data_IF_488329700784
#
_entry.id   IF_488329700784
#
_cell.length_a   1.000
_cell.length_b   1.000
_cell.length_c   1.000
_cell.angle_alpha   90.00
_cell.angle_beta   90.00
_cell.angle_gamma   90.00
#
_symmetry.space_group_name_H-M   'P 1'
#
loop_
_entity.id
_entity.type
_entity.pdbx_description
1 polymer ?
#
# COMPACT_ATOMS: atom_id res chain seq x y z
N UNK A 1 32.76 11.25 18.44
CA UNK A 1 32.53 12.28 19.58
C UNK A 1 32.89 13.59 18.70
N UNK A 2 33.14 14.02 17.30
CA UNK A 2 32.36 15.20 16.73
C UNK A 2 31.46 14.78 15.58
N UNK A 3 31.16 13.42 15.17
CA UNK A 3 29.62 12.84 14.31
C UNK A 3 28.73 13.10 15.50
N UNK A 4 28.55 12.84 16.77
CA UNK A 4 27.90 13.07 18.04
C UNK A 4 27.16 14.04 18.60
N UNK A 5 27.94 15.36 18.10
CA UNK A 5 27.83 16.68 18.07
C UNK A 5 27.23 17.34 17.45
N UNK A 6 26.97 16.66 15.85
CA UNK A 6 26.59 17.09 14.49
C UNK A 6 25.07 17.03 14.41
N UNK A 7 24.84 15.33 15.20
CA UNK A 7 23.06 15.11 15.79
C UNK A 7 22.34 16.00 16.88
N UNK A 8 23.42 16.70 17.44
CA UNK A 8 22.34 17.70 18.96
C UNK A 8 21.83 19.00 18.25
N UNK A 9 22.22 19.06 17.43
CA UNK A 9 21.94 20.50 16.60
C UNK A 9 20.85 20.72 15.32
N UNK A 10 21.10 19.13 15.02
CA UNK A 10 19.87 19.47 14.73
C UNK A 10 18.41 18.88 14.71
N UNK A 11 18.02 19.58 15.54
CA UNK A 11 16.19 18.93 15.73
C UNK A 11 15.42 17.86 14.38
N UNK A 12 15.81 16.38 14.83
CA UNK A 12 14.83 15.59 14.03
C UNK A 12 13.06 16.29 14.35
N UNK A 13 13.04 17.06 13.26
CA UNK A 13 11.62 17.39 13.33
C UNK A 13 10.75 16.90 12.12
N UNK A 14 9.82 15.64 12.80
CA UNK A 14 9.31 14.56 12.28
C UNK A 14 8.06 15.40 11.83
N UNK A 15 7.39 15.68 10.60
CA UNK A 15 6.65 16.24 10.25
C UNK A 15 5.38 16.28 10.56
N UNK A 16 4.46 16.90 11.39
CA UNK A 16 3.15 16.55 12.07
C UNK A 16 2.04 15.36 11.08
N UNK A 17 1.29 14.88 11.55
CA UNK A 17 -0.05 13.95 10.99
C UNK A 17 -0.59 14.76 10.04
N UNK A 18 -0.95 16.41 10.63
CA UNK A 18 -1.29 16.97 9.20
C UNK A 18 -0.77 17.49 8.01
N UNK A 19 0.72 17.76 8.10
CA UNK A 19 1.81 18.04 7.05
C UNK A 19 2.03 16.70 6.20
N UNK A 20 2.01 15.32 7.39
CA UNK A 20 2.31 13.73 6.59
C UNK A 20 0.61 13.84 5.63
N UNK A 21 -0.38 14.61 6.15
CA UNK A 21 -2.06 14.28 5.57
C UNK A 21 -1.31 14.54 3.88
N UNK A 22 -1.36 16.51 4.26
CA UNK A 22 -1.02 17.28 3.30
C UNK A 22 0.16 16.76 1.96
N UNK A 23 0.89 16.01 2.16
CA UNK A 23 1.81 15.43 1.21
C UNK A 23 1.18 14.53 0.75
N UNK A 24 0.50 13.18 0.93
CA UNK A 24 -0.35 12.55 0.74
C UNK A 24 -1.60 13.03 -0.09
N UNK A 25 -2.12 13.92 -0.25
CA UNK A 25 -3.24 14.87 -0.59
C UNK A 25 -2.79 15.36 -2.10
N UNK A 26 -1.36 15.97 -1.74
CA UNK A 26 -0.88 16.05 -3.34
C UNK A 26 -0.43 14.99 -4.30
N UNK A 27 -0.55 13.57 -3.75
CA UNK A 27 -0.19 12.62 -4.95
C UNK A 27 -1.36 11.83 -5.15
N UNK A 28 -2.49 11.85 -3.95
CA UNK A 28 -3.34 10.18 -3.78
C UNK A 28 -4.71 11.11 -4.17
N UNK A 29 -5.65 10.60 -4.88
CA UNK A 29 -6.86 11.29 -4.74
C UNK A 29 -8.02 10.45 -3.92
N UNK A 30 -8.61 11.35 -3.33
CA UNK A 30 -9.59 10.38 -2.18
C UNK A 30 -8.94 10.21 -1.04
N UNK A 31 -9.51 8.74 -0.37
CA UNK A 31 -8.86 7.99 0.37
C UNK A 31 -8.41 8.47 1.96
N UNK A 32 -9.84 9.54 2.29
CA UNK A 32 -8.79 10.46 3.27
C UNK A 32 -8.93 9.66 4.71
N UNK A 33 -9.63 8.79 5.01
CA UNK A 33 -9.54 7.98 6.07
C UNK A 33 -8.37 7.31 6.36
N UNK A 34 -7.97 6.36 4.99
CA UNK A 34 -6.96 5.95 4.99
C UNK A 34 -5.42 6.68 5.11
N UNK A 35 -5.41 7.74 4.40
CA UNK A 35 -4.55 9.00 4.60
C UNK A 35 -4.47 9.49 6.17
N UNK A 36 -5.49 9.47 6.52
CA UNK A 36 -5.18 9.79 8.20
C UNK A 36 -4.60 9.22 8.99
N UNK A 37 -4.97 7.90 9.10
CA UNK A 37 -4.42 6.71 9.77
C UNK A 37 -2.94 5.95 9.39
N UNK A 38 -2.77 6.45 8.07
CA UNK A 38 -1.52 5.94 7.69
C UNK A 38 -0.69 7.22 8.38
N UNK A 39 -0.98 8.00 8.10
CA UNK A 39 0.05 9.51 8.81
C UNK A 39 -0.19 9.58 9.91
N UNK A 40 -1.04 9.63 11.08
CA UNK A 40 -0.47 8.97 12.57
C UNK A 40 0.35 8.06 12.69
N UNK A 41 -0.16 6.47 12.00
CA UNK A 41 0.76 5.85 12.37
C UNK A 41 2.32 5.64 12.45
N UNK A 42 2.38 6.47 10.90
CA UNK A 42 3.81 7.01 10.52
C UNK A 42 4.59 8.04 11.49
N UNK A 43 3.95 9.06 11.53
CA UNK A 43 4.00 9.81 12.78
C UNK A 43 4.51 9.36 14.60
N UNK A 44 3.44 8.02 15.09
CA UNK A 44 4.05 7.94 15.98
C UNK A 44 4.87 7.01 16.02
N UNK A 45 5.28 6.06 15.24
CA UNK A 45 6.18 5.27 14.99
C UNK A 45 7.36 5.45 14.90
N UNK A 46 7.59 6.55 14.53
CA UNK A 46 9.03 7.54 14.63
C UNK A 46 9.49 8.17 15.51
N UNK A 47 7.75 8.55 16.50
CA UNK A 47 8.15 9.68 17.52
C UNK A 47 8.97 8.27 18.64
N UNK A 48 8.07 6.80 18.64
CA UNK A 48 8.67 6.04 19.30
C UNK A 48 9.86 5.25 19.44
N UNK A 49 10.57 5.43 17.78
CA UNK A 49 12.14 4.90 17.23
C UNK A 49 12.73 6.08 17.93
N UNK A 50 12.30 7.36 17.87
CA UNK A 50 13.25 8.55 18.76
C UNK A 50 13.43 8.43 20.08
N UNK A 51 12.30 8.37 20.38
CA UNK A 51 12.54 7.85 22.26
C UNK A 51 13.61 6.55 22.69
N UNK A 52 12.94 4.98 21.91
CA UNK A 52 13.57 4.13 21.80
C UNK A 52 15.46 4.45 21.92
N UNK A 53 15.55 4.91 20.84
CA UNK A 53 16.83 5.20 20.34
C UNK A 53 17.76 5.85 21.02
N UNK A 54 17.56 7.39 20.95
CA UNK A 54 17.94 8.47 21.40
C UNK A 54 17.36 8.60 22.84
N UNK A 55 16.74 8.25 23.11
CA UNK A 55 16.40 9.06 24.76
C UNK A 55 15.87 10.17 24.46
N UNK A 56 14.93 10.56 22.93
CA UNK A 56 14.49 11.23 22.87
C UNK A 56 13.72 11.86 24.13
N UNK A 57 13.92 13.03 24.88
CA UNK A 57 12.34 14.15 25.44
C UNK A 57 12.27 14.92 24.71
N UNK A 58 10.72 14.81 24.79
CA UNK A 58 10.05 16.05 24.50
C UNK A 58 10.56 17.44 25.35
N UNK A 59 11.45 18.51 24.82
CA UNK A 59 10.98 19.31 25.27
C UNK A 59 10.19 20.44 26.39
N UNK A 60 10.49 19.92 28.15
CA UNK A 60 9.92 20.35 28.80
C UNK A 60 10.09 19.44 29.99
N UNK A 61 9.50 19.42 31.00
CA UNK A 61 10.01 18.35 32.14
C UNK A 61 9.02 17.39 31.70
N UNK A 62 9.15 15.90 31.33
CA UNK A 62 8.06 14.92 31.10
C UNK A 62 7.51 14.94 33.14
N UNK A 63 6.42 14.64 33.12
CA UNK A 63 5.98 14.18 34.90
C UNK A 63 6.47 12.93 34.66
N UNK A 64 6.55 13.08 36.50
CA UNK A 64 7.64 11.22 36.37
C UNK A 64 6.53 10.44 36.11
N UNK A 65 4.94 10.21 36.27
CA UNK A 65 4.58 9.38 36.02
C UNK A 65 4.98 8.39 34.84
N UNK A 66 5.49 8.68 33.81
CA UNK A 66 5.79 8.51 32.43
C UNK A 66 7.08 7.87 32.31
N UNK A 67 8.26 8.28 33.52
CA UNK A 67 9.08 7.55 33.36
C UNK A 67 9.38 5.81 33.22
N UNK A 68 8.36 5.18 33.25
CA UNK A 68 8.48 4.02 33.25
C UNK A 68 7.26 3.71 32.65
N UNK A 69 7.31 4.19 31.45
CA UNK A 69 5.91 3.91 30.36
C UNK A 69 6.82 3.72 29.24
N UNK A 70 6.31 2.25 28.53
CA UNK A 70 7.14 1.38 27.46
C UNK A 70 5.19 2.15 26.37
N UNK A 71 6.10 2.35 25.06
CA UNK A 71 5.28 2.55 24.35
C UNK A 71 5.47 1.27 23.38
N UNK A 72 4.11 0.57 23.37
CA UNK A 72 3.93 -0.39 22.83
C UNK A 72 4.36 0.06 21.12
N UNK A 73 4.63 -1.23 20.40
CA UNK A 73 4.34 -0.80 18.90
C UNK A 73 3.00 -1.09 18.19
N UNK A 74 2.66 -0.63 16.99
CA UNK A 74 1.44 -0.67 16.71
C UNK A 74 1.31 -0.92 15.18
N UNK A 75 1.16 -1.54 14.67
CA UNK A 75 1.31 -1.94 13.14
C UNK A 75 0.15 -1.33 13.16
N UNK A 76 0.01 -1.48 11.62
CA UNK A 76 -1.48 -1.17 10.54
C UNK A 76 -1.44 -2.23 9.69
N UNK A 77 -2.94 -2.61 9.46
CA UNK A 77 -3.11 -3.46 8.32
C UNK A 77 -4.59 -2.61 7.28
N UNK A 78 -3.95 -2.46 6.45
CA UNK A 78 -5.05 -2.15 5.25
C UNK A 78 -5.42 -2.57 4.17
N UNK A 79 -6.48 -2.36 4.24
CA UNK A 79 -7.99 -3.41 3.42
C UNK A 79 -8.18 -2.40 2.35
N UNK A 80 -8.96 -3.25 1.28
CA UNK A 80 -9.17 -2.16 0.14
C UNK A 80 -8.75 -2.96 -1.19
N UNK A 81 -9.91 -2.98 -2.50
CA UNK A 81 -9.62 -3.60 -3.61
C UNK A 81 -8.03 -3.18 -4.13
N UNK A 82 -7.74 -4.08 -5.39
CA UNK A 82 -6.33 -3.44 -5.72
C UNK A 82 -6.54 -2.75 -6.67
N UNK A 83 -5.42 -1.43 -6.70
CA UNK A 83 -5.43 -0.46 -7.56
C UNK A 83 -5.71 0.82 -7.01
N UNK A 84 -6.28 0.73 -5.70
CA UNK A 84 -6.76 2.01 -5.06
C UNK A 84 -5.59 2.80 -4.24
N UNK A 85 -4.50 2.48 -4.43
CA UNK A 85 -3.04 3.19 -4.08
C UNK A 85 -2.81 2.85 -2.92
N UNK A 86 -3.70 2.11 -2.47
CA UNK A 86 -2.44 1.11 -0.89
C UNK A 86 -0.85 1.20 -0.43
N UNK A 87 -0.51 0.59 -1.47
CA UNK A 87 0.76 0.64 -1.80
C UNK A 87 1.66 1.59 -2.21
N UNK A 88 0.99 2.31 -2.69
CA UNK A 88 1.27 3.90 -3.64
C UNK A 88 1.50 5.21 -2.33
N UNK A 89 0.54 4.90 -1.41
CA UNK A 89 0.47 6.03 -0.63
C UNK A 89 1.77 5.71 0.99
N UNK A 90 2.06 4.53 1.18
CA UNK A 90 3.21 3.98 1.80
C UNK A 90 4.66 4.26 1.36
N UNK A 91 4.60 4.55 -0.08
CA UNK A 91 5.91 4.74 -0.81
C UNK A 91 6.31 5.95 -0.86
N UNK A 92 4.91 6.57 -1.05
CA UNK A 92 5.01 7.98 -1.18
C UNK A 92 5.52 8.83 0.17
N UNK A 93 5.23 8.22 1.45
CA UNK A 93 5.43 9.04 2.61
C UNK A 93 7.02 8.63 3.19
N UNK A 94 7.74 7.32 2.88
CA UNK A 94 8.80 6.71 2.87
C UNK A 94 9.81 7.39 2.24
N UNK A 95 9.48 7.97 0.66
CA UNK A 95 10.46 8.48 -0.12
C UNK A 95 10.38 9.86 0.23
N UNK A 96 9.36 10.62 0.63
CA UNK A 96 9.13 11.75 1.28
C UNK A 96 9.76 12.25 2.46
N UNK A 97 10.42 10.85 3.47
CA UNK A 97 10.70 11.16 4.83
C UNK A 97 12.28 10.68 4.52
N UNK A 98 12.67 9.93 3.08
CA UNK A 98 13.91 9.57 3.14
C UNK A 98 14.14 7.78 4.15
N UNK A 99 13.29 7.67 4.24
CA UNK A 99 12.58 6.17 4.46
C UNK A 99 13.18 5.28 4.40
N UNK A 100 13.92 3.75 5.03
CA UNK A 100 13.88 2.26 4.13
C UNK A 100 12.29 2.01 3.90
N UNK A 101 12.17 1.23 3.27
CA UNK A 101 11.10 0.50 2.58
C UNK A 101 10.81 -0.42 1.86
N UNK A 102 10.61 -1.83 2.09
CA UNK A 102 10.94 -2.69 1.53
C UNK A 102 9.53 -3.26 1.49
N UNK A 103 9.05 -3.97 0.08
CA UNK A 103 7.76 -4.13 0.02
C UNK A 103 7.80 -5.85 -0.20
N UNK A 104 7.55 -7.33 0.69
CA UNK A 104 7.66 -8.40 0.54
C UNK A 104 5.75 -8.51 0.15
N UNK A 105 6.14 -9.48 -0.70
CA UNK A 105 4.96 -10.34 -1.55
C UNK A 105 4.45 -11.82 -0.60
N UNK A 106 3.47 -11.58 0.40
CA UNK A 106 3.36 -12.54 1.25
C UNK A 106 3.09 -14.02 1.06
N UNK A 107 2.84 -13.73 -0.58
CA UNK A 107 2.63 -15.60 -1.47
C UNK A 107 3.48 -16.14 -1.72
N UNK A 108 4.48 -15.25 -1.52
CA UNK A 108 6.14 -15.84 -2.01
C UNK A 108 6.98 -16.64 -0.73
N UNK A 109 5.79 -16.19 0.45
CA UNK A 109 6.85 -16.62 2.06
C UNK A 109 6.12 -17.95 2.17
N UNK A 110 7.26 -18.53 2.64
CA UNK A 110 7.00 -20.51 3.24
C UNK A 110 7.46 -19.86 4.30
N UNK A 111 6.96 -21.58 5.11
CA UNK A 111 7.56 -21.73 6.72
C UNK A 111 9.07 -22.24 6.10
N UNK A 112 9.66 -21.94 7.01
CA UNK A 112 11.69 -22.08 7.33
C UNK A 112 11.60 -23.63 6.54
N UNK A 113 12.18 -23.73 5.82
CA UNK A 113 12.82 -25.57 5.85
C UNK A 113 12.16 -25.54 4.34
N UNK A 114 11.01 -25.19 3.76
CA UNK A 114 10.28 -25.11 2.43
C UNK A 114 10.56 -25.04 1.28
N UNK A 115 10.73 -25.09 0.23
CA UNK A 115 10.30 -24.40 -1.37
C UNK A 115 9.75 -22.92 -1.26
N UNK A 116 10.86 -21.72 -1.57
CA UNK A 116 10.51 -20.39 -1.22
C UNK A 116 11.12 -19.68 -0.54
N UNK A 117 10.33 -18.56 -0.39
CA UNK A 117 11.34 -17.12 0.65
C UNK A 117 10.74 -17.62 2.05
N UNK A 118 12.12 -17.60 3.16
CA UNK A 118 11.97 -17.32 4.15
C UNK A 118 11.49 -16.53 4.94
N UNK A 119 10.60 -16.42 6.05
CA UNK A 119 9.83 -14.93 6.38
C UNK A 119 11.16 -13.76 6.70
N UNK A 120 12.33 -14.60 6.78
CA UNK A 120 13.47 -13.91 7.50
C UNK A 120 14.63 -12.55 6.28
N UNK A 121 14.23 -13.25 5.15
CA UNK A 121 14.03 -12.67 3.86
C UNK A 121 13.11 -11.10 3.72
N UNK A 122 12.75 -10.60 4.23
CA UNK A 122 11.59 -9.50 4.38
C UNK A 122 12.89 -8.88 4.83
N UNK A 123 13.14 -8.89 6.01
CA UNK A 123 14.25 -7.93 6.84
C UNK A 123 15.68 -7.69 6.01
N UNK A 124 15.95 -8.82 4.87
CA UNK A 124 17.10 -8.73 4.12
C UNK A 124 16.85 -7.95 3.01
N UNK A 125 15.65 -7.71 2.73
CA UNK A 125 15.00 -6.96 1.78
C UNK A 125 15.14 -5.12 2.27
N UNK A 126 14.70 -5.03 3.64
CA UNK A 126 14.45 -4.02 4.27
C UNK A 126 16.06 -3.38 3.97
N UNK A 127 17.23 -4.40 4.71
CA UNK A 127 18.87 -3.97 4.70
C UNK A 127 19.36 -3.74 3.65
N UNK A 128 18.49 -4.18 2.21
CA UNK A 128 18.86 -3.54 0.85
C UNK A 128 18.75 -2.20 0.77
N UNK A 129 17.52 -1.86 1.02
CA UNK A 129 16.92 -0.49 0.74
C UNK A 129 17.26 0.32 1.90
N UNK A 130 17.84 0.21 3.02
CA UNK A 130 18.86 0.91 3.72
C UNK A 130 20.31 0.71 3.51
N UNK A 131 20.68 0.30 2.14
CA UNK A 131 22.36 0.91 1.70
C UNK A 131 23.17 -0.56 2.62
N UNK A 132 22.41 -1.17 3.82
CA UNK A 132 23.25 -2.20 4.45
C UNK A 132 23.60 -1.65 6.12
N UNK A 133 22.82 -0.47 6.22
CA UNK A 133 23.25 0.32 7.19
C UNK A 133 21.90 -0.35 8.29
N UNK A 134 22.13 -0.83 8.74
CA UNK A 134 20.96 -1.82 10.66
C UNK A 134 20.62 -0.74 11.34
N UNK A 135 20.98 0.16 11.03
CA UNK A 135 19.84 1.14 12.39
C UNK A 135 18.93 1.85 11.26
N UNK A 136 19.48 1.98 10.23
CA UNK A 136 18.17 2.47 9.07
C UNK A 136 17.58 1.86 9.19
N UNK A 137 17.78 0.37 8.82
CA UNK A 137 16.91 -0.60 8.30
C UNK A 137 15.90 -1.00 9.26
N UNK A 138 16.28 -0.83 10.76
CA UNK A 138 15.70 -0.69 12.01
C UNK A 138 14.62 0.07 12.04
N UNK A 139 14.72 1.29 11.56
CA UNK A 139 13.97 2.76 11.53
C UNK A 139 12.93 2.36 10.61
N UNK A 140 12.82 1.33 9.62
CA UNK A 140 12.20 1.35 8.39
C UNK A 140 10.77 0.66 8.43
N UNK A 141 10.38 0.84 7.15
CA UNK A 141 8.75 0.30 6.66
C UNK A 141 9.12 -1.05 5.99
N UNK A 142 8.14 -1.84 6.56
CA UNK A 142 8.33 -3.06 5.64
C UNK A 142 6.46 -3.54 5.63
N UNK A 143 6.00 -3.39 4.49
CA UNK A 143 5.05 -3.58 3.45
C UNK A 143 4.73 -5.49 3.32
N UNK A 144 3.73 -5.83 3.74
CA UNK A 144 3.52 -7.20 3.82
C UNK A 144 2.27 -7.10 2.92
N UNK A 145 2.40 -7.02 1.56
CA UNK A 145 1.25 -7.16 0.66
C UNK A 145 0.95 -8.12 0.01
N UNK A 146 -0.52 -8.53 -0.18
CA UNK A 146 -1.01 -9.73 -0.40
C UNK A 146 -1.67 -10.86 0.86
N UNK A 147 -1.37 -10.11 2.12
CA UNK A 147 -1.57 -10.63 3.25
C UNK A 147 -3.41 -11.55 3.64
N UNK A 148 -4.39 -11.06 2.82
CA UNK A 148 -5.45 -11.58 2.12
C UNK A 148 -5.60 -13.28 2.16
N UNK A 149 -4.18 -13.39 1.24
CA UNK A 149 -4.05 -14.96 0.40
C UNK A 149 -3.56 -15.63 2.02
N UNK A 150 -2.83 -14.98 2.70
CA UNK A 150 -2.53 -15.97 4.14
C UNK A 150 -3.84 -16.69 4.42
N UNK A 151 -5.01 -16.40 4.32
CA UNK A 151 -5.72 -16.48 5.24
C UNK A 151 -6.45 -17.36 4.30
N UNK A 152 -6.71 -17.48 3.14
CA UNK A 152 -7.50 -18.75 2.16
C UNK A 152 -6.92 -20.05 2.37
N UNK A 153 -7.94 -20.93 3.01
CA UNK A 153 -7.39 -22.17 2.86
C UNK A 153 -8.08 -22.70 1.08
N UNK A 154 -6.93 -23.41 1.05
CA UNK A 154 -6.40 -24.00 -0.56
C UNK A 154 -8.06 -24.83 -0.67
N UNK A 155 -8.80 -24.90 -1.48
CA UNK A 155 -10.32 -26.11 -1.68
C UNK A 155 -9.76 -27.19 -1.16
N UNK A 156 -9.02 -27.36 -1.32
CA UNK A 156 -8.83 -28.88 -1.18
C UNK A 156 -7.92 -28.74 -0.12
N UNK A 157 -9.10 -29.56 0.74
CA UNK A 157 -8.81 -30.35 2.11
C UNK A 157 -8.18 -31.52 1.71
N UNK A 158 -6.95 -31.68 1.09
CA UNK A 158 -6.35 -32.92 1.28
C UNK A 158 -5.15 -32.81 2.51
N UNK A 159 -5.02 -34.00 3.28
CA UNK A 159 -4.69 -34.17 4.51
C UNK A 159 -3.26 -33.88 4.66
N UNK A 160 -2.27 -32.88 3.77
CA UNK A 160 -1.20 -32.43 3.59
C UNK A 160 -1.28 -31.07 4.53
N UNK A 161 0.24 -31.34 5.76
CA UNK A 161 0.12 -30.16 6.29
C UNK A 161 0.08 -28.83 5.34
N UNK A 162 -0.47 -27.87 5.68
CA UNK A 162 -0.89 -26.70 5.27
C UNK A 162 0.50 -25.40 5.03
N UNK A 163 1.43 -25.54 4.44
CA UNK A 163 2.76 -25.53 4.64
C UNK A 163 2.79 -23.75 4.08
N UNK A 164 1.47 -23.22 3.17
CA UNK A 164 1.37 -22.42 2.69
C UNK A 164 0.73 -20.87 3.38
N UNK A 165 0.19 -21.15 4.49
CA UNK A 165 -0.68 -20.73 4.85
C UNK A 165 -0.79 -20.30 6.37
N UNK A 166 -0.62 -21.55 7.69
CA UNK A 166 -0.74 -21.04 9.12
C UNK A 166 0.71 -21.12 9.31
N UNK A 167 1.49 -21.65 8.92
CA UNK A 167 3.38 -21.76 9.21
C UNK A 167 3.41 -20.59 9.06
N UNK A 168 3.46 -19.88 7.71
CA UNK A 168 3.69 -18.41 7.44
C UNK A 168 3.20 -17.42 8.25
N UNK A 169 2.55 -17.85 8.75
CA UNK A 169 1.58 -16.43 9.64
C UNK A 169 2.39 -16.79 10.93
N UNK A 170 2.69 -17.84 11.31
CA UNK A 170 3.38 -18.19 12.85
C UNK A 170 4.72 -17.80 11.97
N UNK A 171 5.44 -17.76 11.20
CA UNK A 171 6.64 -16.99 10.73
C UNK A 171 6.38 -15.61 10.94
N UNK A 172 5.97 -15.27 10.43
CA UNK A 172 5.68 -13.83 10.05
C UNK A 172 5.70 -13.39 11.92
N UNK A 173 4.36 -13.34 12.52
CA UNK A 173 4.19 -13.23 13.97
C UNK A 173 5.74 -13.22 14.70
N UNK A 174 7.08 -13.93 14.29
CA UNK A 174 8.04 -13.53 15.16
C UNK A 174 8.41 -12.11 14.79
N UNK A 175 9.05 -12.06 13.12
CA UNK A 175 9.24 -10.60 13.34
C UNK A 175 8.47 -9.64 13.26
N UNK A 176 7.12 -9.40 13.45
CA UNK A 176 6.16 -8.42 13.83
C UNK A 176 6.11 -8.16 15.20
N UNK A 177 6.23 -9.17 15.92
CA UNK A 177 6.73 -8.74 17.11
C UNK A 177 7.48 -7.84 17.55
N UNK A 178 8.48 -7.96 17.43
CA UNK A 178 9.87 -7.46 17.81
C UNK A 178 10.87 -8.16 18.30
N UNK A 179 11.82 -8.67 17.71
CA UNK A 179 12.77 -9.67 18.39
C UNK A 179 13.95 -9.50 17.66
N UNK A 180 15.36 -9.80 17.74
CA UNK A 180 16.65 -10.11 17.41
C UNK A 180 17.12 -11.17 16.46
N UNK A 181 16.84 -10.66 15.13
CA UNK A 181 17.35 -11.99 14.42
C UNK A 181 18.23 -11.97 13.21
N UNK A 182 18.81 -13.03 13.17
CA UNK A 182 20.07 -13.57 12.39
C UNK A 182 19.52 -13.09 10.93
N UNK A 183 19.90 -11.80 10.03
CA UNK A 183 20.04 -12.07 8.70
C UNK A 183 20.90 -12.23 7.98
N UNK A 184 20.74 -12.77 6.72
CA UNK A 184 21.59 -13.00 5.68
C UNK A 184 22.14 -11.70 4.89
N UNK A 185 23.35 -10.98 4.94
CA UNK A 185 23.73 -9.93 4.26
C UNK A 185 23.24 -10.12 2.94
N UNK A 186 22.90 -10.99 1.96
CA UNK A 186 23.57 -11.30 0.02
C UNK A 186 21.93 -11.61 0.24
N UNK A 187 20.92 -11.87 0.95
CA UNK A 187 19.95 -12.77 0.32
C UNK A 187 19.96 -14.57 0.64
N UNK A 188 19.18 -15.48 0.12
CA UNK A 188 19.34 -16.51 0.17
C UNK A 188 18.84 -17.50 1.71
N UNK A 189 18.91 -18.76 1.27
CA UNK A 189 18.76 -19.44 2.78
C UNK A 189 20.06 -19.51 3.83
N UNK A 190 19.79 -19.17 4.77
CA UNK A 190 20.62 -19.25 5.57
C UNK A 190 21.65 -20.39 5.81
N UNK A 191 22.82 -20.26 5.53
CA UNK A 191 24.05 -21.32 5.24
C UNK A 191 24.44 -21.52 6.82
N UNK A 192 24.88 -22.88 7.33
CA UNK A 192 25.75 -23.07 8.83
C UNK A 192 27.02 -22.41 8.81
N UNK A 193 27.96 -21.87 7.97
CA UNK A 193 29.34 -20.85 7.79
C UNK A 193 28.55 -19.45 7.24
N UNK A 194 27.77 -19.16 7.36
CA UNK A 194 27.08 -17.83 6.27
C UNK A 194 27.27 -16.80 8.04
N UNK A 195 28.34 -15.65 7.81
CA UNK A 195 27.98 -14.78 9.17
C UNK A 195 26.88 -13.98 8.88
N UNK A 196 25.61 -13.77 10.00
CA UNK A 196 24.52 -13.48 9.08
C UNK A 196 24.65 -11.59 10.54
N UNK A 197 23.87 -11.27 10.30
CA UNK A 197 23.72 -9.25 10.62
C UNK A 197 22.60 -9.27 11.63
N UNK A 198 22.78 -9.35 12.76
CA UNK A 198 21.85 -9.06 14.19
C UNK A 198 21.13 -7.70 13.78
N UNK A 199 19.58 -8.05 13.43
CA UNK A 199 18.74 -6.82 13.07
C UNK A 199 17.41 -7.14 14.00
N UNK A 200 17.19 -6.20 15.11
CA UNK A 200 16.13 -5.83 16.08
C UNK A 200 15.06 -5.18 15.44
N UNK A 201 14.06 -6.17 15.52
CA UNK A 201 12.66 -5.55 14.29
C UNK A 201 11.14 -4.90 15.42
N UNK A 202 11.90 -4.56 16.98
CA UNK A 202 11.09 -4.01 17.50
C UNK A 202 10.83 -2.95 16.82
N UNK A 203 11.68 -1.76 16.20
CA UNK A 203 11.56 -0.49 15.63
C UNK A 203 11.28 -0.22 14.43
N UNK A 204 10.97 -1.76 14.01
CA UNK A 204 10.33 -1.52 11.91
C UNK A 204 8.95 -1.37 12.26
N UNK A 205 8.23 -0.81 11.50
CA UNK A 205 6.62 -0.48 10.80
C UNK A 205 6.00 -1.55 10.08
N UNK A 206 5.29 -2.59 10.73
CA UNK A 206 4.72 -3.19 9.67
C UNK A 206 3.54 -2.86 9.23
N UNK A 207 3.38 -3.16 7.63
CA UNK A 207 1.85 -2.73 7.30
C UNK A 207 1.53 -3.76 6.58
N UNK A 208 0.45 -4.29 6.96
CA UNK A 208 -0.17 -5.25 6.32
C UNK A 208 -1.19 -4.56 5.21
N UNK A 209 -1.29 -5.56 4.25
CA UNK A 209 -1.78 -4.89 3.02
C UNK A 209 -2.42 -6.10 2.35
N UNK A 210 -3.76 -6.03 1.58
CA UNK A 210 -4.48 -6.76 1.24
C UNK A 210 -6.04 -6.75 0.65
N UNK A 211 -6.17 -7.39 -0.58
CA UNK A 211 -7.29 -6.87 -1.28
C UNK A 211 -9.00 -7.36 -0.23
N UNK A 212 -8.86 -8.64 0.67
CA UNK A 212 -9.67 -9.07 1.49
C UNK A 212 -10.95 -9.34 0.83
N UNK A 213 -10.94 -9.84 -0.36
CA UNK A 213 -11.92 -9.69 -0.83
C UNK A 213 -13.31 -10.85 -0.28
N UNK A 214 -14.35 -10.57 -0.12
CA UNK A 214 -15.74 -11.67 0.68
C UNK A 214 -15.32 -11.35 2.26
N UNK A 215 -14.55 -10.67 2.64
CA UNK A 215 -14.72 -10.04 4.00
C UNK A 215 -15.73 -9.16 4.22
N UNK A 216 -16.43 -8.42 3.46
CA UNK A 216 -18.12 -7.47 3.14
C UNK A 216 -18.92 -8.79 3.67
N UNK A 217 -18.71 -9.57 3.55
CA UNK A 217 -20.00 -10.75 3.20
C UNK A 217 -20.20 -11.30 5.05
N UNK A 218 -18.81 -11.51 5.55
CA UNK A 218 -18.52 -11.74 7.04
C UNK A 218 -19.10 -11.05 7.88
N UNK A 219 -18.80 -9.48 7.77
CA UNK A 219 -19.36 -8.64 8.37
C UNK A 219 -20.86 -8.32 7.71
N UNK A 220 -21.04 -8.32 6.99
CA UNK A 220 -22.87 -8.48 6.57
C UNK A 220 -23.45 -9.57 7.90
N UNK A 221 -22.74 -11.04 7.43
CA UNK A 221 -23.71 -11.96 8.19
C UNK A 221 -23.35 -11.57 9.71
N UNK A 222 -21.99 -11.22 10.54
CA UNK A 222 -22.22 -10.63 11.87
C UNK A 222 -23.12 -9.81 12.13
N UNK A 223 -23.62 -8.62 11.42
CA UNK A 223 -24.45 -7.36 11.23
C UNK A 223 -26.50 -7.85 11.35
N UNK A 224 -26.64 -8.91 10.49
CA UNK A 224 -27.45 -9.44 10.46
C UNK A 224 -27.68 -10.43 11.14
N UNK A 225 -27.18 -11.10 12.36
CA UNK A 225 -27.42 -12.07 13.06
C UNK A 225 -28.05 -11.47 14.28
N UNK A 226 -28.03 -9.98 14.66
CA UNK A 226 -28.70 -9.41 15.35
C UNK A 226 -30.12 -10.02 15.25
N UNK A 227 -31.32 -9.49 16.19
CA UNK A 227 -32.37 -10.30 16.71
C UNK A 227 -33.12 -9.70 15.46
N UNK A 228 -33.84 -10.54 14.55
CA UNK A 228 -35.08 -10.08 13.87
C UNK A 228 -35.63 -9.43 13.68
N UNK A 229 -35.52 -8.32 14.01
CA UNK A 229 -36.98 -7.03 14.51
C UNK A 229 -37.20 -6.26 13.11
N UNK A 230 -38.90 -6.86 12.58
CA UNK A 230 -39.54 -5.51 11.56
C UNK A 230 -39.21 -4.44 11.46
N UNK A 231 -38.55 -4.03 10.74
CA UNK A 231 -38.19 -3.06 9.56
C UNK A 231 -36.67 -3.04 9.02
N UNK A 232 -36.54 -3.27 8.24
CA UNK A 232 -35.29 -3.38 7.00
C UNK A 232 -36.03 -2.83 6.23
N UNK A 233 -36.23 -1.41 5.84
CA UNK A 233 -36.04 -0.34 4.75
C UNK A 233 -35.37 -0.86 3.88
N UNK A 234 -34.95 -1.45 3.02
CA UNK A 234 -33.83 -2.34 1.86
C UNK A 234 -33.97 -0.40 1.24
N UNK A 235 -33.08 0.23 1.66
CA UNK A 235 -32.83 1.39 0.98
C UNK A 235 -31.69 0.74 -0.30
N UNK A 236 -31.84 0.97 -1.80
CA UNK A 236 -31.39 0.89 -2.98
C UNK A 236 -29.91 1.63 -3.20
N UNK A 237 -29.10 0.64 -2.09
CA UNK A 237 -28.15 1.38 -1.61
C UNK A 237 -27.26 0.41 -2.90
N UNK A 238 -25.96 1.33 -3.55
CA UNK A 238 -24.85 0.86 -4.95
C UNK A 238 -24.37 -0.42 -4.00
N UNK A 239 -23.76 -1.39 -4.80
CA UNK A 239 -23.09 -2.22 -4.25
C UNK A 239 -21.77 -1.81 -3.35
N UNK A 240 -21.09 -0.81 -4.34
CA UNK A 240 -19.77 0.28 -3.98
C UNK A 240 -20.27 1.07 -2.40
N UNK A 241 -21.42 1.42 -2.60
CA UNK A 241 -21.59 1.80 -1.21
C UNK A 241 -22.11 0.58 0.00
N UNK A 242 -22.27 -0.43 -0.39
CA UNK A 242 -22.67 -0.99 0.97
C UNK A 242 -20.85 -1.87 1.27
N UNK A 243 -20.35 -1.93 0.42
CA UNK A 243 -18.60 -2.65 0.35
C UNK A 243 -17.68 -1.41 0.85
N UNK A 244 -17.91 0.14 1.08
CA UNK A 244 -17.47 0.89 1.82
C UNK A 244 -18.20 0.81 3.03
N UNK A 245 -19.21 1.03 3.08
CA UNK A 245 -19.83 0.93 4.92
C UNK A 245 -20.04 -0.82 5.22
N UNK A 246 -19.13 -1.58 4.82
CA UNK A 246 -18.87 -2.99 5.46
C UNK A 246 -17.68 -2.94 5.92
N UNK A 247 -16.73 -2.07 4.99
CA UNK A 247 -15.07 -2.27 5.41
C UNK A 247 -15.03 -0.71 6.89
N UNK A 248 -15.70 -0.24 7.05
CA UNK A 248 -15.68 0.62 7.88
C UNK A 248 -15.73 -0.07 9.19
N UNK A 249 -17.26 -1.31 9.07
CA UNK A 249 -17.30 -1.98 10.43
C UNK A 249 -16.68 -3.23 10.91
N UNK A 250 -15.16 -3.47 9.54
CA UNK A 250 -14.46 -4.80 9.65
C UNK A 250 -13.80 -4.67 11.48
N UNK A 251 -13.65 -6.01 12.01
CA UNK A 251 -13.43 -5.74 13.79
C UNK A 251 -12.29 -7.09 13.43
N UNK A 252 -11.69 -7.44 14.41
CA UNK A 252 -10.77 -8.81 14.65
C UNK A 252 -11.26 -10.18 14.15
N UNK A 253 -12.38 -9.78 14.47
CA UNK A 253 -13.40 -11.40 15.04
C UNK A 253 -13.37 -11.63 13.21
N UNK A 254 -13.70 -10.74 12.61
CA UNK A 254 -14.12 -10.44 10.97
C UNK A 254 -12.50 -11.30 10.12
N UNK A 255 -11.62 -10.94 10.55
CA UNK A 255 -10.77 -11.11 9.97
C UNK A 255 -9.96 -12.74 10.25
N UNK A 256 -10.53 -13.03 11.82
CA UNK A 256 -10.34 -14.37 12.33
C UNK A 256 -11.22 -15.83 11.31
N UNK A 257 -12.21 -15.08 10.86
CA UNK A 257 -13.35 -15.50 10.29
C UNK A 257 -12.47 -15.61 8.80
N UNK A 258 -11.98 -14.55 8.14
CA UNK A 258 -11.56 -14.64 6.77
C UNK A 258 -10.31 -15.48 6.83
N UNK A 259 -9.62 -16.06 8.15
CA UNK A 259 -8.63 -17.00 8.17
C UNK A 259 -7.26 -16.32 8.41
N UNK A 260 -7.07 -15.62 9.15
CA UNK A 260 -6.24 -15.02 9.64
C UNK A 260 -6.10 -15.29 11.25
N UNK A 261 -4.79 -16.03 11.83
CA UNK A 261 -4.30 -16.45 13.30
C UNK A 261 -4.81 -15.42 13.63
N UNK A 262 -5.37 -15.30 15.41
CA UNK A 262 -5.83 -14.44 16.35
C UNK A 262 -4.67 -13.68 16.62
N UNK A 263 -3.48 -14.51 16.90
CA UNK A 263 -1.88 -13.87 17.23
C UNK A 263 -1.14 -12.85 16.57
N UNK A 264 -1.79 -12.97 15.31
CA UNK A 264 -1.12 -12.26 13.88
C UNK A 264 -2.15 -10.99 13.65
N UNK A 265 -3.74 -11.20 14.00
CA UNK A 265 -4.19 -9.97 13.93
C UNK A 265 -3.80 -8.79 15.49
N UNK A 266 -3.59 -9.31 16.20
CA UNK A 266 -3.35 -9.12 17.51
C UNK A 266 -2.07 -7.78 17.47
N UNK A 267 -1.39 -8.23 16.48
CA UNK A 267 -0.16 -7.72 16.31
C UNK A 267 -0.41 -6.12 15.06
N UNK A 268 -1.56 -6.26 15.21
CA UNK A 268 -2.20 -4.92 13.64
C UNK A 268 -3.22 -4.55 14.15
N UNK A 269 -3.25 -3.51 15.83
CA UNK A 269 -4.24 -3.31 16.20
C UNK A 269 -4.98 -2.26 15.69
N UNK A 270 -4.58 -1.14 14.45
CA UNK A 270 -4.80 -0.27 13.65
C UNK A 270 -5.47 -0.76 12.43
N UNK A 271 -6.44 -0.91 11.93
CA UNK A 271 -6.91 -1.56 11.01
C UNK A 271 -7.52 -0.24 10.16
N UNK A 272 -7.21 -0.23 8.89
CA UNK A 272 -8.55 1.33 8.00
C UNK A 272 -8.48 0.20 6.20
N UNK A 273 -8.99 1.11 5.84
CA UNK A 273 -9.32 0.75 4.47
C UNK A 273 -9.41 1.99 3.24
N UNK A 274 -9.48 1.50 2.17
CA UNK A 274 -9.47 2.33 0.91
C UNK A 274 -10.55 1.94 0.41
N UNK A 275 -11.35 3.27 0.13
CA UNK A 275 -12.13 2.97 -0.91
C UNK A 275 -12.29 2.96 -2.28
N UNK A 276 -13.17 2.18 -2.85
CA UNK A 276 -13.47 1.85 -4.31
C UNK A 276 -13.12 3.19 -5.03
N UNK A 277 -12.83 3.47 -6.33
CA UNK A 277 -12.46 4.11 -7.14
C UNK A 277 -13.81 4.29 -7.65
N UNK A 278 -14.56 5.69 -7.93
CA UNK A 278 -15.55 5.94 -9.20
C UNK A 278 -14.62 6.51 -10.56
N UNK A 279 -15.42 6.22 -11.45
CA UNK A 279 -14.85 7.44 -12.52
C UNK A 279 -14.16 8.52 -12.92
N UNK A 280 -14.88 9.39 -11.91
CA UNK A 280 -14.64 10.80 -11.58
C UNK A 280 -12.81 10.69 -10.90
N UNK A 281 -13.22 9.77 -10.08
CA UNK A 281 -11.73 9.43 -9.01
C UNK A 281 -10.74 9.51 -10.25
N UNK A 282 -10.82 8.23 -10.78
CA UNK A 282 -10.27 7.90 -11.65
C UNK A 282 -9.28 9.21 -13.27
N UNK A 283 -10.51 9.94 -13.74
CA UNK A 283 -10.13 10.95 -14.29
C UNK A 283 -9.54 11.64 -13.71
N UNK A 284 -9.69 12.34 -12.28
CA UNK A 284 -8.83 13.14 -11.64
C UNK A 284 -7.09 12.52 -11.05
N UNK A 285 -7.23 11.14 -10.94
CA UNK A 285 -6.02 10.43 -10.97
C UNK A 285 -4.92 10.72 -11.93
N UNK A 286 -5.76 10.91 -12.97
CA UNK A 286 -4.67 10.84 -14.14
C UNK A 286 -4.37 12.18 -14.51
N UNK A 287 -5.20 14.07 -13.94
CA UNK A 287 -4.92 15.03 -13.77
C UNK A 287 -4.33 15.73 -12.65
N UNK A 288 -4.44 15.86 -11.67
CA UNK A 288 -4.76 16.33 -10.88
C UNK A 288 -3.22 16.46 -9.22
N UNK A 289 -3.18 15.00 -9.72
CA UNK A 289 -2.02 14.89 -8.64
C UNK A 289 -0.68 15.22 -8.90
N UNK A 290 -0.10 16.11 -8.20
CA UNK A 290 1.50 16.58 -8.93
C UNK A 290 2.24 15.64 -9.63
N UNK A 291 2.42 14.23 -9.61
CA UNK A 291 3.16 13.41 -10.44
C UNK A 291 1.61 12.34 -11.09
N UNK A 292 0.85 12.87 -11.78
CA UNK A 292 -0.11 12.59 -12.44
C UNK A 292 0.52 11.70 -13.65
N UNK A 293 -0.57 11.06 -13.92
CA UNK A 293 0.42 9.68 -15.24
C UNK A 293 0.46 10.68 -16.56
N UNK A 294 -0.83 11.47 -16.91
CA UNK A 294 -0.49 12.98 -17.84
C UNK A 294 0.77 13.37 -17.77
N UNK A 295 0.48 13.69 -16.52
CA UNK A 295 1.89 14.72 -16.65
C UNK A 295 3.27 14.14 -16.56
N UNK A 296 3.39 13.10 -16.47
CA UNK A 296 4.48 12.18 -16.65
C UNK A 296 5.03 12.01 -18.49
N UNK A 297 4.04 11.72 -19.25
CA UNK A 297 3.61 11.24 -20.77
C UNK A 297 4.23 13.26 -21.28
N UNK A 298 2.91 13.83 -21.03
CA UNK A 298 3.81 15.16 -21.49
C UNK A 298 5.29 15.84 -21.02
N UNK A 299 5.74 15.25 -20.19
CA UNK A 299 6.95 15.89 -19.82
C UNK A 299 7.95 15.02 -20.80
N UNK A 300 7.50 13.37 -20.85
CA UNK A 300 8.47 12.70 -21.86
C UNK A 300 8.18 13.63 -23.19
N UNK A 301 7.30 13.75 -23.85
CA UNK A 301 6.99 14.07 -25.37
C UNK A 301 7.34 15.62 -25.50
N UNK A 302 7.43 16.22 -24.51
CA UNK A 302 7.81 17.86 -24.55
C UNK A 302 9.47 18.01 -24.61
N UNK A 303 10.30 16.97 -23.96
CA UNK A 303 11.85 16.61 -24.17
C UNK A 303 12.08 15.99 -25.88
N UNK A 304 10.63 15.48 -27.06
CA UNK A 304 11.19 15.61 -28.14
C UNK A 304 10.36 16.68 -28.94
N UNK A 305 9.83 17.81 -28.25
CA UNK A 305 9.57 19.27 -29.03
C UNK A 305 7.94 19.01 -28.94
N UNK A 306 7.33 17.93 -28.64
CA UNK A 306 5.73 17.32 -28.55
C UNK A 306 4.79 17.84 -27.49
N UNK A 307 3.90 18.88 -27.34
CA UNK A 307 2.90 19.92 -26.47
C UNK A 307 2.01 18.76 -26.83
N UNK A 308 1.49 17.50 -25.77
CA UNK A 308 0.73 16.96 -25.51
C UNK A 308 -0.66 17.20 -24.84
N UNK A 309 -1.62 17.59 -25.42
CA UNK A 309 -3.03 18.29 -24.68
C UNK A 309 -3.92 16.57 -24.83
N UNK A 310 -4.88 16.72 -23.58
CA UNK A 310 -6.05 15.75 -23.87
C UNK A 310 -7.47 16.86 -23.96
N UNK A 311 -8.89 16.00 -24.76
CA UNK A 311 -9.63 16.52 -24.29
C UNK A 311 -10.48 16.00 -23.31
N UNK A 312 -11.26 16.35 -21.95
CA UNK A 312 -12.21 16.11 -21.27
C UNK A 312 -12.87 14.70 -21.70
N UNK A 313 -13.37 14.62 -22.64
CA UNK A 313 -14.25 13.49 -23.26
C UNK A 313 -12.97 12.58 -23.60
N UNK A 314 -11.95 12.54 -23.96
CA UNK A 314 -11.05 11.69 -24.16
C UNK A 314 -10.77 10.84 -22.60
N UNK A 315 -10.13 11.50 -21.49
CA UNK A 315 -10.05 11.45 -20.35
C UNK A 315 -10.83 10.26 -19.45
N UNK A 316 -12.26 10.63 -19.96
CA UNK A 316 -13.63 9.95 -19.62
C UNK A 316 -13.70 8.83 -19.95
N UNK A 317 -13.61 8.62 -21.22
CA UNK A 317 -13.40 7.36 -22.57
C UNK A 317 -12.31 6.81 -21.53
N UNK A 318 -11.21 6.82 -20.81
CA UNK A 318 -10.12 6.00 -20.64
C UNK A 318 -10.38 5.37 -19.14
N UNK A 319 -11.02 6.61 -18.24
CA UNK A 319 -11.34 6.53 -17.37
C UNK A 319 -12.85 5.25 -17.30
N UNK A 320 -13.99 5.28 -17.98
CA UNK A 320 -14.59 4.44 -18.15
C UNK A 320 -14.01 2.64 -18.76
N UNK A 321 -13.32 2.75 -19.29
CA UNK A 321 -11.93 1.40 -19.90
C UNK A 321 -11.58 0.65 -18.84
N UNK A 322 -10.87 1.72 -18.08
CA UNK A 322 -9.89 1.05 -16.68
C UNK A 322 -11.13 0.84 -15.78
N UNK A 323 -12.29 1.34 -15.51
CA UNK A 323 -13.68 0.94 -14.62
C UNK A 323 -13.96 -0.42 -14.78
N UNK A 324 -14.10 -0.57 -16.10
CA UNK A 324 -14.49 -1.89 -16.94
C UNK A 324 -13.78 -3.32 -16.89
N UNK A 325 -12.62 -2.74 -16.66
CA UNK A 325 -11.56 -4.10 -16.50
C UNK A 325 -11.21 -4.11 -15.17
N UNK A 326 -12.36 -3.75 -14.29
CA UNK A 326 -11.49 -3.61 -12.83
C UNK A 326 -10.13 -3.97 -12.52
N UNK A 327 -9.01 -2.72 -12.94
CA UNK A 327 -8.27 -3.13 -13.07
C UNK A 327 -7.54 -1.75 -11.99
N UNK A 328 -8.46 -0.65 -11.83
CA UNK A 328 -8.25 0.49 -10.94
C UNK A 328 -7.58 1.21 -11.62
N UNK A 329 -6.93 2.16 -10.63
CA UNK A 329 -5.66 3.00 -11.26
C UNK A 329 -4.62 2.63 -12.32
N UNK A 330 -4.09 1.32 -11.68
CA UNK A 330 -3.43 0.25 -12.46
C UNK A 330 -3.63 0.39 -13.93
N UNK A 331 -4.62 0.42 -14.48
CA UNK A 331 -5.39 -0.04 -15.56
C UNK A 331 -4.74 1.53 -16.42
N UNK A 332 -5.25 2.41 -15.57
CA UNK A 332 -4.86 3.76 -16.28
C UNK A 332 -3.68 4.10 -17.25
N UNK A 333 -2.56 3.62 -16.83
CA UNK A 333 -1.44 3.37 -17.42
C UNK A 333 -0.87 2.82 -18.64
N UNK A 334 -1.54 1.51 -18.59
CA UNK A 334 -1.63 0.84 -19.29
C UNK A 334 -2.19 1.01 -20.97
N UNK A 335 -3.89 1.92 -20.35
CA UNK A 335 -4.52 2.19 -21.57
C UNK A 335 -3.43 3.62 -22.35
N UNK A 336 -3.22 4.25 -21.53
CA UNK A 336 -2.16 5.53 -21.79
C UNK A 336 -1.67 5.47 -22.81
N UNK A 337 -0.64 4.39 -22.52
CA UNK A 337 0.76 3.68 -23.25
C UNK A 337 0.05 3.43 -24.38
N UNK A 338 -1.08 2.29 -24.28
CA UNK A 338 -1.71 1.85 -25.29
C UNK A 338 -1.80 2.65 -26.67
N UNK A 339 -2.72 3.80 -26.07
CA UNK A 339 -2.70 5.27 -26.64
C UNK A 339 -1.78 6.16 -27.07
N UNK A 340 -0.58 6.56 -26.83
CA UNK A 340 0.42 7.23 -26.87
C UNK A 340 1.32 6.51 -28.04
N UNK A 341 1.61 5.00 -27.59
CA UNK A 341 2.46 4.31 -28.27
C UNK A 341 3.14 5.12 -29.64
N UNK A 342 2.37 5.08 -30.75
CA UNK A 342 2.02 5.54 -32.16
C UNK A 342 2.63 7.07 -32.13
N UNK A 343 2.50 7.58 -30.85
CA UNK A 343 2.45 9.33 -30.93
C UNK A 343 4.32 9.00 -30.67
N UNK A 344 4.16 8.75 -29.26
CA UNK A 344 6.09 8.69 -28.75
C UNK A 344 6.65 7.69 -30.02
N UNK A 345 6.39 6.52 -30.70
CA UNK A 345 7.43 6.36 -32.03
C UNK A 345 7.25 7.64 -33.09
N UNK A 346 6.29 7.84 -33.83
CA UNK A 346 6.26 8.52 -34.97
C UNK A 346 6.96 10.14 -34.50
N UNK A 347 6.90 10.61 -33.33
CA UNK A 347 7.67 12.10 -33.09
C UNK A 347 9.16 11.76 -32.07
N UNK A 348 9.55 10.90 -32.08
CA UNK A 348 10.79 10.56 -31.03
C UNK A 348 11.78 11.11 -31.68
N UNK A 349 12.88 11.94 -31.43
CA UNK A 349 13.73 12.87 -32.08
C UNK A 349 13.80 13.99 -33.09
N UNK A 350 12.09 13.97 -33.18
CA UNK A 350 12.07 15.21 -34.21
C UNK A 350 12.32 16.66 -33.68
N UNK A 351 13.13 17.51 -34.36
CA UNK A 351 13.13 18.87 -33.88
C UNK A 351 12.15 19.87 -34.15
N UNK A 352 11.19 19.67 -34.80
CA UNK A 352 10.09 20.41 -34.60
C UNK A 352 9.21 20.31 -33.73
N UNK A 353 8.83 21.29 -33.34
CA UNK A 353 7.94 21.71 -32.28
C UNK A 353 5.95 21.05 -32.86
N UNK A 354 5.53 20.27 -32.49
CA UNK A 354 4.15 19.94 -32.57
C UNK A 354 3.63 19.93 -31.86
N UNK A 355 2.61 20.07 -31.93
CA UNK A 355 0.99 20.06 -31.07
C UNK A 355 0.07 18.96 -31.08
N UNK A 356 0.10 18.11 -30.31
CA UNK A 356 -0.89 16.81 -30.63
C UNK A 356 -2.12 16.78 -29.21
N UNK A 357 -3.30 16.97 -29.79
CA UNK A 357 -4.55 16.83 -29.05
C UNK A 357 -4.91 15.57 -29.23
N UNK A 358 -5.69 14.71 -27.96
CA UNK A 358 -6.21 13.25 -27.80
C UNK A 358 -7.52 13.97 -27.60
N UNK A 359 -8.18 13.66 -28.81
CA UNK A 359 -9.52 13.52 -28.56
C UNK A 359 -10.45 12.15 -28.51
N UNK A 360 -11.54 12.16 -28.48
CA UNK A 360 -11.97 10.81 -27.83
C UNK A 360 -12.53 9.73 -29.21
N UNK A 361 -12.14 10.23 -30.80
CA UNK A 361 -11.70 9.77 -31.81
C UNK A 361 -10.79 8.42 -31.89
N UNK A 362 -9.45 9.65 -31.35
CA UNK A 362 -8.42 9.00 -31.10
C UNK A 362 -8.15 7.75 -30.61
N UNK A 363 -8.51 7.84 -29.00
CA UNK A 363 -8.73 7.08 -28.34
C UNK A 363 -9.51 5.70 -28.89
N UNK A 364 -10.69 5.74 -29.01
CA UNK A 364 -10.93 4.90 -30.18
C UNK A 364 -10.43 4.14 -31.23
N UNK A 365 -9.60 4.83 -31.33
CA UNK A 365 -9.06 3.88 -32.69
C UNK A 365 -7.91 3.39 -32.69
N UNK A 366 -6.79 4.11 -31.51
CA UNK A 366 -5.82 3.13 -30.61
C UNK A 366 -6.34 2.29 -29.68
N UNK A 367 -7.23 1.91 -29.42
CA UNK A 367 -7.64 0.63 -28.35
C UNK A 367 -8.80 -0.05 -29.10
N UNK A 368 -9.07 0.08 -30.38
CA UNK A 368 -10.43 -0.56 -30.89
C UNK A 368 -10.01 -2.48 -30.94
N UNK A 369 -8.80 -2.73 -31.62
CA UNK A 369 -8.43 -4.04 -31.62
C UNK A 369 -8.38 -4.80 -29.86
N UNK A 370 -7.49 -4.13 -28.76
CA UNK A 370 -7.64 -4.30 -27.72
C UNK A 370 -9.03 -4.31 -26.35
N UNK A 371 -9.57 -3.86 -26.94
CA UNK A 371 -10.80 -3.49 -25.92
C UNK A 371 -12.36 -3.31 -26.85
N UNK A 372 -13.33 -4.26 -26.03
CA UNK A 372 -14.63 -4.13 -26.28
C UNK A 372 -15.37 -2.47 -26.39
N UNK A 373 -14.97 -1.47 -27.27
CA UNK A 373 -15.46 -0.53 -27.11
C UNK A 373 -17.13 -0.28 -26.84
N UNK A 374 -17.35 -1.03 -27.89
CA UNK A 374 -19.12 -1.38 -27.90
C UNK A 374 -19.81 -1.58 -26.65
N UNK A 375 -19.69 -2.83 -26.02
CA UNK A 375 -20.00 -3.41 -24.62
C UNK A 375 -19.86 -2.17 -23.53
N UNK A 376 -18.44 -1.59 -23.40
CA UNK A 376 -18.28 -0.67 -22.56
C UNK A 376 -18.91 0.61 -23.00
N UNK A 377 -19.28 1.26 -23.68
CA UNK A 377 -20.48 2.25 -23.83
C UNK A 377 -21.81 1.57 -23.33
N UNK A 378 -22.07 0.73 -23.74
CA UNK A 378 -23.35 -0.02 -23.23
C UNK A 378 -23.33 -0.53 -21.68
N UNK A 379 -22.32 -0.60 -21.32
CA UNK A 379 -22.53 -0.71 -19.54
C UNK A 379 -22.21 0.86 -18.56
N UNK A 380 -22.42 1.61 -19.47
CA UNK A 380 -22.57 3.20 -18.97
C UNK A 380 -23.10 3.91 -19.30
N UNK A 381 -24.36 3.36 -20.24
CA UNK A 381 -25.91 4.32 -20.30
C UNK A 381 -26.36 3.51 -19.87
#
# INVERSE_FOLDING_TARGET
MEKEKEIEQNEVRIPTPKQLYEILDKYVIGQSEAKKTLSVAVYNHYKRFLINVFGATIEGKQPEEFNDVVIDKSNLLMLGNTGTGKTYMVKTLAKHLGIPCYIADSTKLTESGFVGDDVETVLTGLLHEADGDVLRAQSGICILDEMDKLGRRGENASITRDVGGEGVQQGLLKIVEGTKIGVPPNGGRKHPEQQLIEMDTTNILFIGMGAFDGIDKIVERRLNTAPIGFNSVKKNISDDEKNINMLNKVRQEDLKKFGLIPELIGRFPVITHTNPLSEDDLVRILTEPQNSIIKQYRKLLYMDGVDLTFEDDALRLIAKIANSTKTGARGLRSILENVLTNIMFDYAGNSEDKKVNINTDYVENSLKEKYDLVEIKKKAA
#
